data_IF_588767024096
#
_entry.id   IF_588767024096
#
_cell.length_a   1.000
_cell.length_b   1.000
_cell.length_c   1.000
_cell.angle_alpha   90.00
_cell.angle_beta   90.00
_cell.angle_gamma   90.00
#
_symmetry.space_group_name_H-M   'P 1'
#
loop_
_entity.id
_entity.type
_entity.pdbx_description
1 polymer ?
#
# COMPACT_ATOMS: atom_id res chain seq x y z
N UNK A 1 6.12 -6.00 -22.86
CA UNK A 1 5.10 -6.14 -22.10
C UNK A 1 6.14 -5.18 -20.54
N UNK A 2 6.15 -3.73 -19.89
CA UNK A 2 6.80 -3.83 -18.79
C UNK A 2 6.70 -4.34 -17.61
N UNK A 3 7.56 -4.62 -16.83
CA UNK A 3 7.62 -5.24 -15.37
C UNK A 3 7.69 -4.68 -14.31
N UNK A 4 7.30 -3.95 -13.22
CA UNK A 4 7.91 -3.28 -12.12
C UNK A 4 7.40 -4.65 -10.80
N UNK A 5 8.76 -4.31 -9.94
CA UNK A 5 8.34 -5.00 -8.89
C UNK A 5 7.95 -3.83 -7.41
N UNK A 6 7.09 -4.09 -7.01
CA UNK A 6 6.38 -3.07 -6.02
C UNK A 6 6.38 -3.62 -4.28
N UNK A 7 6.34 -2.96 -3.41
CA UNK A 7 6.18 -2.84 -1.98
C UNK A 7 5.62 -2.28 -1.69
N UNK A 8 4.03 -2.77 -1.31
CA UNK A 8 2.64 -1.92 -0.24
C UNK A 8 2.76 -2.17 1.15
N UNK A 9 2.42 -1.14 1.68
CA UNK A 9 2.22 -1.26 3.26
C UNK A 9 0.82 -1.28 3.88
N UNK A 10 0.14 -2.26 4.55
CA UNK A 10 -1.08 -2.15 5.23
C UNK A 10 -0.66 -1.73 6.45
N UNK A 11 -0.97 0.00 6.88
CA UNK A 11 -0.85 0.39 8.26
C UNK A 11 -2.59 0.18 9.00
N UNK A 12 -2.02 -0.90 9.60
CA UNK A 12 -3.31 -0.99 10.74
C UNK A 12 -2.90 -0.38 12.19
N UNK A 13 -4.30 0.48 12.65
CA UNK A 13 -4.35 1.15 13.88
C UNK A 13 -4.61 0.38 14.68
N UNK A 14 -4.96 0.88 16.02
CA UNK A 14 -5.45 0.17 17.25
C UNK A 14 -6.98 -0.06 17.36
N UNK A 15 -7.31 0.86 16.56
CA UNK A 15 -8.86 0.66 15.93
C UNK A 15 -9.48 -0.47 15.26
N UNK A 16 -8.42 -1.15 14.55
CA UNK A 16 -8.94 -2.01 13.03
C UNK A 16 -9.20 -1.05 12.10
N UNK A 17 -8.76 0.24 11.84
CA UNK A 17 -8.45 0.97 10.80
C UNK A 17 -7.17 0.95 9.94
N UNK A 18 -7.46 0.78 8.59
CA UNK A 18 -6.45 0.81 7.68
C UNK A 18 -5.99 1.99 6.89
N UNK A 19 -4.87 2.46 6.50
CA UNK A 19 -4.77 3.14 5.89
C UNK A 19 -4.90 3.36 4.27
N UNK A 20 -5.27 4.13 3.70
CA UNK A 20 -5.29 4.11 2.16
C UNK A 20 -4.71 5.32 1.58
N UNK A 21 -4.33 5.40 0.63
CA UNK A 21 -3.79 6.90 -0.07
C UNK A 21 -4.56 6.75 -1.15
N UNK A 22 -4.60 8.67 -1.88
CA UNK A 22 -5.32 8.67 -2.98
C UNK A 22 -4.06 8.89 -4.47
N UNK A 23 -4.21 8.12 -5.33
CA UNK A 23 -3.31 8.09 -6.46
C UNK A 23 -3.72 9.40 -7.15
N UNK A 24 -2.59 10.27 -7.01
CA UNK A 24 -2.70 11.79 -7.62
C UNK A 24 -1.22 11.22 -8.60
N UNK A 25 -1.41 12.51 -9.48
CA UNK A 25 -0.74 12.35 -10.57
C UNK A 25 -1.25 12.48 -12.22
N UNK A 26 -0.86 12.06 -13.02
CA UNK A 26 -1.63 12.38 -14.59
C UNK A 26 -1.17 10.94 -15.10
N UNK A 27 -1.14 9.58 -14.60
CA UNK A 27 -0.76 8.73 -14.49
C UNK A 27 -2.26 8.00 -15.17
N UNK A 28 -2.36 6.79 -15.06
CA UNK A 28 -3.68 5.67 -15.20
C UNK A 28 -4.25 5.38 -13.90
N UNK A 29 -5.28 4.90 -13.19
CA UNK A 29 -5.87 5.19 -12.21
C UNK A 29 -5.96 6.26 -11.21
N UNK A 30 -5.56 7.73 -11.96
CA UNK A 30 -5.85 8.82 -11.21
C UNK A 30 -7.32 9.20 -10.77
N UNK A 31 -7.22 8.91 -8.94
CA UNK A 31 -8.20 9.35 -8.13
C UNK A 31 -8.68 8.31 -7.54
N UNK A 32 -8.00 6.53 -7.81
CA UNK A 32 -8.23 5.93 -7.22
C UNK A 32 -7.68 5.81 -6.06
N UNK A 33 -7.96 5.08 -4.79
CA UNK A 33 -7.33 5.03 -3.64
C UNK A 33 -6.29 3.30 -3.62
N UNK A 34 -5.26 3.49 -3.14
CA UNK A 34 -4.42 2.23 -2.95
C UNK A 34 -3.69 2.01 -1.57
N UNK A 35 -3.16 1.00 -1.50
CA UNK A 35 -2.50 0.71 0.07
C UNK A 35 -0.84 1.42 -0.57
N UNK A 36 -0.18 2.20 0.39
CA UNK A 36 0.89 3.40 -0.08
C UNK A 36 1.76 2.62 0.22
N UNK A 37 2.58 2.69 -1.07
CA UNK A 37 4.09 2.54 -1.49
C UNK A 37 4.78 2.48 -3.09
N UNK A 38 5.75 1.99 -3.32
CA UNK A 38 5.85 2.26 -4.32
C UNK A 38 7.11 0.90 -5.02
N UNK A 39 8.16 1.35 -6.11
CA UNK A 39 8.69 0.58 -7.25
C UNK A 39 10.13 -0.15 -6.11
N UNK A 40 9.96 -1.23 -5.65
CA UNK A 40 11.60 -1.25 -5.45
C UNK A 40 12.50 -1.24 -6.24
N UNK A 41 13.46 -0.77 -5.48
CA UNK A 41 15.03 -0.30 -6.32
C UNK A 41 16.13 -1.18 -6.96
N UNK A 42 17.25 -1.19 -7.13
CA UNK A 42 17.84 -1.87 -7.87
C UNK A 42 18.68 -2.10 -6.95
N UNK A 43 19.03 -3.23 -6.16
CA UNK A 43 19.78 -3.73 -5.05
C UNK A 43 18.93 -3.29 -3.30
N UNK A 44 17.46 -2.97 -3.71
CA UNK A 44 16.97 -2.80 -2.70
C UNK A 44 16.24 -4.18 -2.44
N UNK A 45 16.30 -4.36 -0.67
CA UNK A 45 14.55 -5.85 -0.72
C UNK A 45 13.47 -4.99 -0.74
N UNK A 46 12.49 -5.72 -0.62
CA UNK A 46 11.25 -5.55 -0.25
C UNK A 46 10.82 -4.61 0.97
N UNK A 47 11.75 -4.81 1.83
CA UNK A 47 11.28 -4.39 3.47
C UNK A 47 11.83 -2.77 3.15
N UNK A 48 13.23 -2.57 2.39
CA UNK A 48 14.08 -1.28 2.56
C UNK A 48 13.42 -0.62 1.59
N UNK A 49 13.03 -1.05 0.43
CA UNK A 49 12.37 -0.16 -0.51
C UNK A 49 10.84 0.12 0.13
N UNK A 50 9.84 -0.40 0.59
CA UNK A 50 8.68 0.22 1.39
C UNK A 50 9.30 0.93 2.66
N UNK A 51 10.36 0.79 3.55
CA UNK A 51 10.43 1.77 4.54
C UNK A 51 10.85 3.12 3.81
N UNK A 52 11.57 3.37 2.81
CA UNK A 52 12.13 4.82 2.06
C UNK A 52 10.87 4.99 1.28
N UNK A 53 9.62 4.18 0.87
CA UNK A 53 9.00 4.78 -0.06
C UNK A 53 7.81 5.60 1.29
N UNK A 54 7.48 4.91 2.17
CA UNK A 54 6.66 5.29 3.22
C UNK A 54 7.47 6.81 3.83
N UNK A 55 8.62 6.65 4.26
CA UNK A 55 8.85 7.98 4.61
C UNK A 55 9.01 8.78 3.65
N UNK A 56 9.11 8.23 2.04
CA UNK A 56 8.76 9.91 1.21
C UNK A 56 6.98 10.32 1.15
N UNK A 57 6.12 8.96 1.22
CA UNK A 57 5.23 9.51 1.07
C UNK A 57 4.11 10.43 1.72
N UNK A 58 4.66 9.71 3.22
CA UNK A 58 3.70 9.70 4.80
C UNK A 58 4.35 10.10 6.01
N UNK A 59 6.15 10.41 5.46
CA UNK A 59 6.45 11.35 6.29
C UNK A 59 6.79 10.14 7.97
N UNK A 60 6.97 8.83 7.68
CA UNK A 60 7.03 7.67 8.85
C UNK A 60 8.02 7.10 8.75
N UNK A 61 8.34 6.38 10.16
CA UNK A 61 9.17 5.99 10.09
C UNK A 61 8.73 4.37 10.17
N UNK A 62 9.12 3.15 9.65
CA UNK A 62 8.44 2.24 9.82
C UNK A 62 9.36 0.87 10.92
N UNK A 63 8.73 0.75 11.70
CA UNK A 63 9.88 0.39 13.06
C UNK A 63 8.91 -1.13 13.03
N UNK A 64 7.85 -2.10 12.78
CA UNK A 64 7.74 -3.07 12.62
C UNK A 64 7.21 -3.29 11.48
N UNK A 65 7.49 -4.57 10.64
CA UNK A 65 6.33 -4.84 9.57
C UNK A 65 6.97 -6.19 9.26
N UNK A 66 5.58 -7.10 8.07
CA UNK A 66 6.21 -8.58 8.25
C UNK A 66 5.29 -8.92 6.87
N UNK A 67 5.98 -9.90 6.04
CA UNK A 67 5.33 -10.00 4.70
C UNK A 67 3.63 -10.38 4.83
N UNK A 68 3.18 -10.28 4.20
CA UNK A 68 2.13 -10.65 4.37
C UNK A 68 1.09 -11.55 3.26
N UNK A 69 0.95 -11.08 2.04
CA UNK A 69 0.51 -11.28 0.70
C UNK A 69 1.56 -11.06 -0.77
N UNK A 70 1.96 -12.05 -1.38
CA UNK A 70 2.49 -11.40 -2.96
C UNK A 70 1.25 -11.69 -3.79
N UNK A 71 1.49 -10.76 -5.07
CA UNK A 71 0.11 -10.83 -5.86
C UNK A 71 0.89 -10.57 -6.88
N UNK A 72 0.61 -10.93 -8.34
CA UNK A 72 1.00 -10.56 -9.51
C UNK A 72 0.09 -10.27 -10.59
N UNK A 73 -0.27 -9.10 -11.20
CA UNK A 73 -1.43 -8.50 -11.60
C UNK A 73 -0.61 -8.00 -12.84
N UNK A 74 -1.25 -8.07 -13.95
CA UNK A 74 -1.12 -7.65 -15.39
C UNK A 74 -2.56 -6.81 -15.76
N UNK A 75 -1.92 -5.28 -15.98
CA UNK A 75 -3.00 -4.66 -16.46
C UNK A 75 -2.62 -4.71 -18.05
N UNK A 76 -3.08 -3.68 -18.81
CA UNK A 76 -2.97 -4.03 -20.17
C UNK A 76 -1.51 -3.68 -20.71
N UNK A 77 -0.73 -2.66 -20.31
CA UNK A 77 0.77 -2.49 -20.65
C UNK A 77 1.70 -2.58 -19.62
N UNK A 78 1.24 -3.55 -18.46
CA UNK A 78 2.67 -3.76 -17.46
C UNK A 78 1.93 -5.21 -16.72
N UNK A 79 3.16 -5.32 -16.26
CA UNK A 79 2.79 -6.62 -15.14
C UNK A 79 3.53 -5.99 -13.78
N UNK A 80 3.04 -6.36 -13.21
CA UNK A 80 3.21 -5.59 -11.90
C UNK A 80 3.31 -6.93 -10.68
N UNK A 81 4.32 -7.04 -9.75
CA UNK A 81 4.48 -7.93 -9.32
C UNK A 81 4.51 -7.17 -7.62
N UNK A 82 3.39 -7.46 -6.37
CA UNK A 82 3.45 -6.84 -5.05
C UNK A 82 3.49 -7.31 -4.20
N UNK A 83 4.70 -6.97 -3.36
CA UNK A 83 4.70 -7.98 -1.93
C UNK A 83 4.00 -6.58 -0.95
N UNK A 84 2.91 -7.11 -0.19
CA UNK A 84 2.44 -6.37 0.54
C UNK A 84 2.70 -7.17 1.91
N UNK A 85 2.74 -6.22 2.80
CA UNK A 85 3.61 -6.02 4.00
C UNK A 85 2.31 -5.25 5.21
N UNK A 86 2.00 -6.10 6.53
CA UNK A 86 1.84 -5.66 7.60
C UNK A 86 2.45 -4.54 8.29
N UNK A 87 2.07 -3.31 8.36
CA UNK A 87 2.79 -2.19 9.06
C UNK A 87 2.40 -2.18 10.28
N UNK A 88 3.03 -3.08 11.39
CA UNK A 88 2.20 -3.06 12.89
C UNK A 88 2.73 -1.81 13.61
N UNK A 89 4.02 -1.29 13.27
CA UNK A 89 4.67 0.00 14.23
C UNK A 89 5.24 1.09 13.53
N UNK A 90 5.07 2.11 13.59
CA UNK A 90 5.59 3.42 12.77
C UNK A 90 5.94 4.77 13.89
N UNK A 91 7.06 5.55 13.47
CA UNK A 91 6.93 6.82 13.95
C UNK A 91 6.59 8.15 13.66
N UNK A 92 5.52 8.70 14.03
CA UNK A 92 5.09 9.48 13.41
C UNK A 92 3.59 9.06 12.77
N UNK A 93 3.00 10.65 12.81
CA UNK A 93 1.69 10.67 11.90
C UNK A 93 1.54 10.55 10.33
N UNK A 94 0.93 9.65 10.07
CA UNK A 94 0.94 9.60 8.51
C UNK A 94 0.44 11.03 8.06
N UNK A 95 0.94 11.34 6.84
CA UNK A 95 0.99 12.67 6.50
C UNK A 95 0.76 12.46 5.00
N UNK A 96 -0.09 13.32 4.45
CA UNK A 96 0.22 12.90 2.45
C UNK A 96 1.40 14.23 2.39
N UNK A 97 2.24 13.71 2.53
CA UNK A 97 3.56 14.32 1.99
C UNK A 97 3.53 14.77 0.00
N UNK A 98 3.40 14.27 -0.16
CA UNK A 98 3.01 14.50 -1.78
C UNK A 98 1.69 15.25 -2.50
N UNK A 99 1.26 15.42 -1.02
CA UNK A 99 -0.06 16.44 -1.50
C UNK A 99 -1.29 15.17 -1.64
N UNK A 100 -1.40 14.00 -1.17
CA UNK A 100 -2.25 13.06 -1.63
C UNK A 100 -3.09 12.90 -0.22
N UNK A 101 -4.43 12.86 -0.96
CA UNK A 101 -5.15 13.06 0.45
C UNK A 101 -5.06 11.40 1.04
N UNK A 102 -5.53 11.31 2.18
CA UNK A 102 -5.12 10.05 3.43
C UNK A 102 -6.87 9.67 3.70
N UNK A 103 -6.74 8.47 3.90
CA UNK A 103 -8.40 7.79 4.55
C UNK A 103 -8.22 6.60 5.39
N UNK A 104 -8.22 6.67 6.65
CA UNK A 104 -8.70 6.01 7.42
C UNK A 104 -9.65 5.35 7.33
N UNK A 105 -9.77 3.58 6.86
CA UNK A 105 -11.02 3.13 6.47
C UNK A 105 -11.09 1.71 7.31
N UNK A 106 -12.22 1.22 8.01
CA UNK A 106 -12.37 -0.22 9.09
C UNK A 106 -12.17 -0.88 7.70
N UNK A 107 -11.14 -1.84 7.78
CA UNK A 107 -10.99 -3.03 7.51
C UNK A 107 -12.32 -3.83 6.73
N UNK A 108 -13.45 -3.84 7.50
CA UNK A 108 -14.35 -4.70 6.99
C UNK A 108 -15.14 -3.49 5.80
N UNK A 109 -14.97 -2.13 5.34
CA UNK A 109 -15.38 -1.16 4.69
C UNK A 109 -14.53 -1.18 3.84
N UNK A 110 -13.09 -2.03 3.12
CA UNK A 110 -12.58 -1.41 2.23
C UNK A 110 -12.73 -1.54 1.02
N UNK A 111 -13.89 -1.90 0.69
CA UNK A 111 -14.25 -3.01 -0.53
C UNK A 111 -15.73 -1.94 -1.13
N UNK A 112 -15.94 -1.32 0.45
CA UNK A 112 -17.17 0.07 -0.59
C UNK A 112 -16.32 1.32 -0.90
N UNK A 113 -14.48 1.30 -0.96
CA UNK A 113 -13.62 2.11 -1.82
C UNK A 113 -13.31 2.07 -2.37
N UNK A 114 -13.05 3.12 -3.77
CA UNK A 114 -12.54 2.63 -4.94
C UNK A 114 -11.30 2.65 -5.36
N UNK A 115 -10.84 1.13 -4.76
CA UNK A 115 -9.51 0.77 -4.73
C UNK A 115 -8.62 0.34 -6.23
N UNK A 116 -7.59 0.35 -6.12
CA UNK A 116 -6.82 -0.33 -7.30
C UNK A 116 -7.30 -1.84 -7.67
N UNK A 117 -7.58 -2.41 -9.04
CA UNK A 117 -7.96 -3.40 -9.14
C UNK A 117 -6.59 -4.79 -8.01
N UNK A 118 -5.31 -4.45 -8.69
CA UNK A 118 -4.71 -5.22 -7.64
C UNK A 118 -4.71 -5.84 -6.40
N UNK A 119 -5.33 -4.08 -5.63
CA UNK A 119 -5.38 -4.36 -4.09
C UNK A 119 -6.65 -5.14 -3.39
N UNK A 120 -7.59 -5.53 -4.88
CA UNK A 120 -8.78 -5.82 -4.27
C UNK A 120 -8.54 -7.44 -3.70
N UNK A 121 -7.78 -8.35 -4.34
CA UNK A 121 -7.63 -9.62 -3.51
C UNK A 121 -7.02 -9.68 -2.06
N UNK A 122 -6.61 -8.64 -1.56
CA UNK A 122 -5.42 -8.47 -0.46
C UNK A 122 -6.37 -7.59 0.39
N UNK A 123 -7.39 -7.07 0.17
CA UNK A 123 -8.71 -6.76 0.86
C UNK A 123 -9.73 -7.99 1.30
N UNK A 124 -9.58 -8.87 0.84
CA UNK A 124 -10.35 -10.16 0.85
C UNK A 124 -9.56 -10.96 2.02
N UNK A 125 -8.24 -11.21 1.42
CA UNK A 125 -7.45 -11.58 3.00
C UNK A 125 -7.44 -10.94 4.10
N UNK A 126 -7.43 -9.07 3.91
CA UNK A 126 -7.64 -8.85 5.25
C UNK A 126 -8.83 -8.83 5.67
N UNK A 127 -9.81 -9.22 5.55
CA UNK A 127 -11.28 -9.53 6.25
C UNK A 127 -11.34 -10.96 6.62
N UNK A 128 -10.14 -11.45 6.35
CA UNK A 128 -10.60 -13.39 6.25
C UNK A 128 -9.56 -13.02 8.04
N UNK A 129 -8.81 -12.12 8.20
CA UNK A 129 -7.78 -12.19 9.78
C UNK A 129 -8.64 -11.82 11.03
N UNK A 130 -9.04 -12.71 12.27
CA UNK A 130 -9.68 -12.05 13.24
C UNK A 130 -8.30 -11.50 14.22
N UNK A 131 -9.35 -10.10 14.44
CA UNK A 131 -8.54 -9.19 15.22
C UNK A 131 -8.68 -9.32 16.49
#
# INVERSE_FOLDING_TARGET
>A
MKHFDVAAGILCDSSGRVLIAERIGDGPFHGLWEFPGGKIGRGESACDALSRELAEELCIEVTACSSFMNLRHEYEDRLVTIEFFLVSKWKRDPSGCEGQALRWVPKDSLDAEELLPADMPVVAALQQIES
#
